data_IF_777403877422
#
_entry.id   IF_777403877422
#
_cell.length_a   1.000
_cell.length_b   1.000
_cell.length_c   1.000
_cell.angle_alpha   90.00
_cell.angle_beta   90.00
_cell.angle_gamma   90.00
#
_symmetry.space_group_name_H-M   'P 1'
#
loop_
_entity.id
_entity.type
_entity.pdbx_description
1 polymer ?
#
# COMPACT_ATOMS: atom_id res chain seq x y z
N UNK A 1 5.64 12.83 -16.26
CA UNK A 1 6.86 12.84 -15.39
C UNK A 1 6.18 13.07 -13.85
N UNK A 2 4.75 13.50 -14.18
CA UNK A 2 4.00 13.34 -12.33
C UNK A 2 3.63 12.05 -12.07
N UNK A 3 2.95 11.33 -12.73
CA UNK A 3 2.26 9.78 -12.56
C UNK A 3 3.28 9.03 -12.28
N UNK A 4 4.76 8.99 -12.56
CA UNK A 4 5.66 7.67 -11.86
C UNK A 4 6.21 8.26 -10.32
N UNK A 5 6.31 10.00 -9.98
CA UNK A 5 6.52 9.99 -8.51
C UNK A 5 5.21 9.70 -7.51
N UNK A 6 4.10 10.06 -8.06
CA UNK A 6 2.51 9.72 -7.64
C UNK A 6 3.37 7.65 -6.88
N UNK A 7 2.94 7.03 -7.92
CA UNK A 7 3.30 5.91 -7.66
C UNK A 7 4.73 5.40 -7.37
N UNK A 8 5.76 5.76 -6.66
CA UNK A 8 6.79 6.04 -6.04
C UNK A 8 6.26 6.14 -4.75
N UNK A 9 5.92 7.29 -4.39
CA UNK A 9 5.36 7.51 -2.92
C UNK A 9 4.08 6.59 -2.32
N UNK A 10 3.56 5.84 -3.68
CA UNK A 10 2.51 5.10 -2.48
C UNK A 10 2.86 3.68 -2.81
N UNK A 11 3.99 3.57 -3.17
CA UNK A 11 5.11 2.39 -2.96
C UNK A 11 5.50 2.20 -1.72
N UNK A 12 6.35 3.65 -1.65
CA UNK A 12 7.33 4.17 -0.29
C UNK A 12 5.98 3.85 0.60
N UNK A 13 4.83 4.18 1.11
CA UNK A 13 3.76 4.42 1.68
C UNK A 13 3.38 2.43 2.03
N UNK A 14 3.17 2.05 1.00
CA UNK A 14 3.39 0.39 0.58
C UNK A 14 3.89 -0.15 1.45
N UNK A 15 5.28 -0.09 1.47
CA UNK A 15 6.54 -0.66 2.37
C UNK A 15 6.77 -0.44 3.73
N UNK A 16 6.18 1.24 3.74
CA UNK A 16 6.29 1.24 5.19
C UNK A 16 4.83 0.38 5.65
N UNK A 17 3.87 0.20 5.56
CA UNK A 17 2.29 -0.14 6.39
C UNK A 17 3.25 -2.10 6.36
N UNK A 18 3.69 -2.25 5.12
CA UNK A 18 4.18 -3.57 5.29
C UNK A 18 4.79 -3.82 6.64
N UNK A 19 5.91 -3.07 6.74
CA UNK A 19 7.14 -2.99 8.06
C UNK A 19 6.44 -3.07 9.02
N UNK A 20 5.23 -2.41 9.35
CA UNK A 20 4.61 -2.09 10.51
C UNK A 20 3.88 -3.50 10.58
N UNK A 21 3.26 -4.15 9.64
CA UNK A 21 2.61 -5.25 9.61
C UNK A 21 3.18 -6.01 9.82
N UNK A 22 4.51 -6.71 9.75
CA UNK A 22 5.44 -7.77 9.79
C UNK A 22 5.87 -7.46 11.75
N UNK A 23 5.95 -6.04 11.95
CA UNK A 23 6.53 -5.77 13.46
C UNK A 23 5.52 -5.96 14.44
N UNK A 24 4.25 -5.56 13.82
CA UNK A 24 2.92 -5.82 15.08
C UNK A 24 2.59 -7.38 14.72
N UNK A 25 2.79 -8.43 13.68
CA UNK A 25 2.59 -9.69 13.55
C UNK A 25 3.94 -10.66 14.68
N UNK A 26 4.99 -9.86 14.37
CA UNK A 26 5.81 -10.38 15.28
C UNK A 26 5.97 -10.14 17.03
N UNK A 27 4.67 -9.39 17.21
CA UNK A 27 4.96 -8.98 18.64
C UNK A 27 4.03 -10.22 19.59
N UNK A 28 4.16 -10.29 20.69
CA UNK A 28 3.76 -11.05 21.43
C UNK A 28 2.39 -10.86 21.85
N UNK A 29 2.10 -9.69 22.26
CA UNK A 29 1.27 -8.72 23.02
C UNK A 29 0.09 -8.04 21.03
N UNK A 30 0.46 -8.41 19.88
CA UNK A 30 -0.29 -8.51 18.75
C UNK A 30 -1.57 -8.02 18.91
N UNK A 31 -2.05 -6.44 18.72
CA UNK A 31 -3.17 -5.64 18.47
C UNK A 31 -3.22 -5.92 17.19
N UNK A 32 -4.30 -7.02 16.99
CA UNK A 32 -5.26 -7.83 16.46
C UNK A 32 -5.80 -6.60 15.38
N UNK A 33 -6.34 -5.53 16.26
CA UNK A 33 -7.21 -4.13 16.08
C UNK A 33 -5.89 -3.56 14.83
N UNK A 34 -4.74 -3.09 15.27
CA UNK A 34 -3.94 -2.45 14.84
C UNK A 34 -3.70 -3.04 13.19
N UNK A 35 -3.45 -4.27 13.72
CA UNK A 35 -3.11 -5.57 12.41
C UNK A 35 -4.07 -5.38 11.06
N UNK A 36 -5.58 -5.58 11.81
CA UNK A 36 -6.70 -5.66 10.54
C UNK A 36 -6.75 -3.88 10.22
N UNK A 37 -5.97 -2.44 10.91
CA UNK A 37 -6.28 -1.65 10.32
C UNK A 37 -5.49 -1.44 9.26
N UNK A 38 -4.04 -1.75 9.21
CA UNK A 38 -2.95 -1.77 8.55
C UNK A 38 -3.57 -2.34 7.15
N UNK A 39 -3.86 -4.04 7.67
CA UNK A 39 -3.61 -4.97 6.27
C UNK A 39 -4.83 -3.95 5.34
N UNK A 40 -5.98 -3.17 5.97
CA UNK A 40 -7.47 -2.55 5.30
C UNK A 40 -6.26 -1.45 4.38
N UNK A 41 -5.54 -0.81 5.39
CA UNK A 41 -4.36 0.36 4.61
C UNK A 41 -3.74 0.22 3.29
N UNK A 42 -3.25 -1.37 3.73
CA UNK A 42 -2.38 -1.67 2.74
C UNK A 42 -3.28 -2.30 1.60
N UNK A 43 -4.49 -2.69 1.44
CA UNK A 43 -5.16 -3.01 0.07
C UNK A 43 -5.77 -1.35 -0.15
N UNK A 44 -5.59 -0.60 0.50
CA UNK A 44 -6.34 0.60 -0.15
C UNK A 44 -5.68 1.18 -1.16
N UNK A 45 -3.94 1.45 -0.19
CA UNK A 45 -2.61 1.48 -1.18
C UNK A 45 -2.86 1.00 -2.52
N UNK A 46 -2.65 -0.71 -2.47
CA UNK A 46 -2.54 -1.20 -3.09
C UNK A 46 -3.12 -1.19 -4.38
N UNK A 47 -4.91 -1.04 -4.26
CA UNK A 47 -6.10 -0.40 -4.97
C UNK A 47 -5.61 0.78 -5.97
N UNK A 48 -4.95 1.84 -4.99
CA UNK A 48 -4.60 2.87 -5.66
C UNK A 48 -3.50 2.75 -6.61
N UNK A 49 -2.33 2.13 -6.36
CA UNK A 49 -1.32 1.96 -6.91
C UNK A 49 -1.58 1.05 -8.51
N UNK A 50 -2.48 -0.48 -7.92
CA UNK A 50 -3.54 -0.67 -9.38
C UNK A 50 -4.28 0.37 -10.25
N UNK A 51 -4.85 1.18 -9.90
CA UNK A 51 -5.90 1.98 -10.21
C UNK A 51 -5.12 3.71 -11.28
N UNK A 52 -3.74 3.66 -10.60
CA UNK A 52 -2.86 4.48 -10.94
C UNK A 52 -2.01 3.88 -12.49
N UNK A 53 -1.75 2.36 -11.76
CA UNK A 53 -0.85 1.88 -12.96
C UNK A 53 -2.05 1.48 -14.16
N UNK A 54 -3.45 1.15 -14.54
CA UNK A 54 -4.41 1.40 -15.23
C UNK A 54 -4.24 2.60 -15.62
N UNK A 55 -4.37 3.75 -15.08
CA UNK A 55 -4.40 5.06 -15.92
C UNK A 55 -3.56 5.30 -16.68
N UNK A 56 -1.89 5.06 -16.10
CA UNK A 56 -1.01 5.10 -16.59
C UNK A 56 -0.32 4.45 -17.72
N UNK A 57 -0.98 3.34 -17.76
CA UNK A 57 -1.21 2.61 -19.18
C UNK A 57 -2.45 3.52 -20.23
N UNK A 58 -1.84 3.77 -21.06
CA UNK A 58 -2.55 4.24 -22.36
C UNK A 58 -3.17 3.14 -22.88
N UNK A 59 -4.46 2.56 -22.61
CA UNK A 59 -5.69 1.91 -22.70
C UNK A 59 -5.98 2.22 -24.52
N UNK A 60 -4.96 2.21 -25.76
CA UNK A 60 -5.61 2.02 -26.85
C UNK A 60 -6.91 1.94 -26.96
N UNK A 61 -7.88 2.52 -27.11
CA UNK A 61 -8.98 2.23 -27.57
C UNK A 61 -9.50 3.15 -29.07
#
# INVERSE_FOLDING_TARGET
MALQSHLAELERRHQAIDKEIEKELGAPSGDDLRLAELKRKKLLLKDQIERLRVAAKPTLH
#
